data_IF_907771089969
#
_entry.id   IF_907771089969
#
_cell.length_a   1.000
_cell.length_b   1.000
_cell.length_c   1.000
_cell.angle_alpha   90.00
_cell.angle_beta   90.00
_cell.angle_gamma   90.00
#
_symmetry.space_group_name_H-M   'P 1'
#
loop_
_entity.id
_entity.type
_entity.pdbx_description
1 polymer ?
#
# COMPACT_ATOMS: atom_id res chain seq x y z
N UNK A 1 9.12 -34.34 2.42
CA UNK A 1 7.57 -34.46 3.22
C UNK A 1 8.15 -33.64 5.01
N UNK A 2 7.45 -32.55 4.79
CA UNK A 2 6.12 -31.87 4.21
C UNK A 2 6.49 -30.13 3.45
N UNK A 3 6.55 -30.44 2.08
CA UNK A 3 5.91 -29.22 1.68
C UNK A 3 4.59 -28.67 2.00
N UNK A 4 4.28 -28.72 3.25
CA UNK A 4 2.81 -27.98 3.45
C UNK A 4 2.62 -27.19 2.55
N UNK A 5 2.18 -26.69 1.17
CA UNK A 5 2.11 -25.78 0.44
C UNK A 5 0.91 -25.34 1.62
N UNK A 6 1.26 -23.85 2.31
CA UNK A 6 0.96 -22.72 2.57
C UNK A 6 -0.01 -22.04 1.50
N UNK A 7 -0.64 -22.37 1.22
CA UNK A 7 -1.83 -21.94 -0.41
C UNK A 7 -2.75 -20.75 0.29
N UNK A 8 -3.16 -19.88 0.34
CA UNK A 8 -3.48 -18.53 0.64
C UNK A 8 -5.13 -18.93 -0.31
N UNK A 9 -5.74 -18.67 0.97
CA UNK A 9 -7.87 -19.46 0.62
C UNK A 9 -7.76 -18.19 0.27
N UNK A 10 -9.24 -18.29 -0.47
CA UNK A 10 -9.56 -17.14 -1.71
C UNK A 10 -10.30 -16.37 -0.64
N UNK A 11 -10.32 -14.86 -0.17
CA UNK A 11 -10.67 -13.82 0.73
C UNK A 11 -12.42 -13.61 0.23
N UNK A 12 -13.18 -14.28 -0.18
CA UNK A 12 -14.09 -13.86 -1.22
C UNK A 12 -14.68 -12.57 -0.99
N UNK A 13 -15.13 -12.58 0.23
CA UNK A 13 -15.67 -10.95 0.81
C UNK A 13 -14.96 -9.63 0.14
N UNK A 14 -13.26 -9.68 0.40
CA UNK A 14 -12.31 -8.85 -0.02
C UNK A 14 -11.90 -8.96 -1.87
N UNK A 15 -12.23 -10.04 -2.74
CA UNK A 15 -12.15 -10.26 -3.64
C UNK A 15 -13.39 -9.41 -4.43
N UNK A 16 -14.65 -9.61 -3.82
CA UNK A 16 -15.41 -8.86 -4.45
C UNK A 16 -15.84 -7.34 -4.15
N UNK A 17 -14.64 -7.02 -3.17
CA UNK A 17 -15.22 -5.73 -3.19
C UNK A 17 -14.09 -5.00 -3.63
N UNK A 18 -13.25 -5.43 -4.31
CA UNK A 18 -12.17 -5.18 -5.39
C UNK A 18 -12.79 -5.20 -6.96
N UNK A 19 -13.55 -5.98 -7.10
CA UNK A 19 -13.99 -6.37 -7.94
C UNK A 19 -15.06 -5.31 -8.13
N UNK A 20 -16.08 -4.62 -7.52
CA UNK A 20 -17.75 -4.20 -7.47
C UNK A 20 -16.86 -2.82 -7.22
N UNK A 21 -15.38 -2.44 -6.96
CA UNK A 21 -14.81 -1.00 -6.50
C UNK A 21 -14.24 -0.77 -8.61
N UNK A 22 -14.02 -2.12 -9.05
CA UNK A 22 -12.93 -1.82 -10.87
C UNK A 22 -14.46 -1.70 -11.67
N UNK A 23 -15.23 -2.52 -11.42
CA UNK A 23 -16.62 -2.10 -12.34
C UNK A 23 -17.00 -0.66 -11.74
N UNK A 24 -17.57 -0.01 -10.36
CA UNK A 24 -17.53 1.16 -10.39
C UNK A 24 -17.25 2.34 -10.73
N UNK A 25 -15.87 2.23 -11.29
CA UNK A 25 -15.22 2.97 -11.74
C UNK A 25 -14.93 2.82 -13.20
N UNK A 26 -14.95 1.93 -13.90
CA UNK A 26 -15.54 1.40 -14.54
C UNK A 26 -16.94 1.66 -15.63
N UNK A 27 -17.73 1.62 -14.88
CA UNK A 27 -18.86 2.12 -15.00
C UNK A 27 -18.93 3.93 -14.99
N UNK A 28 -18.19 4.87 -14.14
CA UNK A 28 -18.11 5.97 -14.22
C UNK A 28 -17.47 6.79 -15.38
N UNK A 29 -16.30 6.09 -15.85
CA UNK A 29 -15.63 6.11 -16.60
C UNK A 29 -16.53 6.02 -18.29
N UNK A 30 -17.09 4.66 -18.62
CA UNK A 30 -17.93 4.63 -19.23
C UNK A 30 -18.79 5.75 -19.42
N UNK A 31 -19.54 6.45 -18.54
CA UNK A 31 -20.60 7.32 -18.62
C UNK A 31 -20.07 9.01 -18.68
N UNK A 32 -18.50 8.84 -18.46
CA UNK A 32 -17.77 10.33 -18.90
C UNK A 32 -18.22 10.01 -20.18
N UNK A 33 -17.35 9.21 -20.75
CA UNK A 33 -16.96 8.82 -22.44
C UNK A 33 -18.80 8.69 -23.36
N UNK A 34 -19.69 8.75 -22.40
CA UNK A 34 -20.91 8.54 -23.04
C UNK A 34 -21.42 7.16 -23.86
N UNK A 35 -20.86 6.03 -23.19
CA UNK A 35 -21.26 4.66 -23.53
C UNK A 35 -22.44 4.56 -23.19
N UNK A 36 -23.25 3.91 -24.15
CA UNK A 36 -24.74 3.37 -23.75
C UNK A 36 -24.97 2.63 -22.60
N UNK A 37 -26.24 1.90 -22.44
CA UNK A 37 -26.78 1.23 -21.10
C UNK A 37 -25.84 0.11 -21.18
N UNK A 38 -26.69 -0.56 -22.75
CA UNK A 38 -26.54 -1.73 -23.17
C UNK A 38 -25.00 -2.57 -22.91
N UNK A 39 -24.43 -1.63 -23.88
CA UNK A 39 -22.89 -1.53 -24.05
C UNK A 39 -22.27 -1.77 -23.08
N UNK A 40 -22.65 -0.14 -21.98
CA UNK A 40 -21.79 -0.98 -20.29
C UNK A 40 -21.99 -2.00 -19.79
N UNK A 41 -23.29 -2.63 -19.94
CA UNK A 41 -23.91 -3.55 -19.04
C UNK A 41 -22.84 -5.56 -20.17
N UNK A 42 -22.82 -5.54 -21.56
CA UNK A 42 -21.98 -6.36 -21.64
C UNK A 42 -20.19 -6.05 -21.14
N UNK A 43 -20.13 -5.01 -21.48
CA UNK A 43 -18.30 -4.76 -20.84
C UNK A 43 -18.32 -5.41 -19.29
N UNK A 44 -19.39 -4.59 -18.47
CA UNK A 44 -18.72 -5.32 -17.07
C UNK A 44 -19.46 -6.94 -16.45
N UNK A 45 -19.39 -7.72 -17.37
CA UNK A 45 -19.30 -8.68 -17.28
C UNK A 45 -17.86 -9.48 -16.89
N UNK A 46 -17.38 -8.69 -18.12
CA UNK A 46 -15.35 -9.37 -18.60
C UNK A 46 -15.12 -8.79 -17.31
N UNK A 47 -15.32 -7.68 -16.22
CA UNK A 47 -14.27 -7.47 -15.61
C UNK A 47 -14.90 -8.14 -13.97
N UNK A 48 -13.36 -8.33 -13.69
CA UNK A 48 -12.84 -9.12 -12.52
C UNK A 48 -12.68 -8.29 -11.41
N UNK A 49 -12.19 -8.96 -10.54
CA UNK A 49 -10.88 -8.31 -9.37
C UNK A 49 -9.51 -8.45 -9.83
N UNK A 50 -8.82 -7.12 -9.87
CA UNK A 50 -7.44 -7.23 -10.55
C UNK A 50 -6.62 -8.19 -10.21
N UNK A 51 -5.96 -9.35 -11.09
CA UNK A 51 -5.29 -10.39 -11.27
C UNK A 51 -3.75 -10.26 -11.63
N UNK A 52 -3.23 -9.42 -10.66
CA UNK A 52 -1.20 -9.54 -11.34
C UNK A 52 -0.85 -10.46 -11.78
N UNK A 53 0.05 -10.31 -12.97
CA UNK A 53 1.03 -11.44 -13.13
C UNK A 53 -0.12 -12.58 -14.17
N UNK A 54 -0.90 -12.55 -13.98
CA UNK A 54 -2.22 -13.65 -14.39
C UNK A 54 -1.34 -14.53 -15.56
N UNK A 55 -0.91 -13.79 -16.82
CA UNK A 55 -0.81 -14.49 -17.73
C UNK A 55 0.71 -15.28 -17.47
N UNK A 56 1.56 -14.89 -16.80
CA UNK A 56 2.51 -15.45 -16.47
C UNK A 56 2.35 -16.65 -15.47
N UNK A 57 1.94 -16.01 -14.39
CA UNK A 57 2.08 -17.07 -13.13
C UNK A 57 1.02 -18.57 -13.91
N UNK A 58 -0.09 -18.39 -14.61
CA UNK A 58 -1.01 -19.67 -15.13
C UNK A 58 -0.45 -20.35 -16.16
N UNK A 59 0.68 -19.76 -16.81
CA UNK A 59 2.21 -20.01 -17.98
C UNK A 59 2.97 -20.91 -17.29
N UNK A 60 3.29 -20.70 -15.84
CA UNK A 60 4.46 -20.89 -15.15
C UNK A 60 3.64 -22.25 -14.46
N UNK A 61 2.69 -22.24 -13.86
CA UNK A 61 1.65 -23.05 -13.04
C UNK A 61 1.18 -24.45 -13.90
N UNK A 62 1.52 -24.22 -15.47
CA UNK A 62 1.27 -25.51 -16.48
C UNK A 62 2.15 -25.72 -16.86
N UNK A 63 3.40 -25.12 -16.84
CA UNK A 63 5.23 -25.81 -17.10
C UNK A 63 5.32 -26.96 -15.46
N UNK A 64 5.02 -26.02 -14.79
CA UNK A 64 5.29 -26.52 -13.22
C UNK A 64 4.39 -27.96 -13.10
N UNK A 65 3.13 -28.48 -13.41
CA UNK A 65 2.26 -28.98 -13.53
C UNK A 65 2.49 -30.14 -14.41
N UNK A 66 3.28 -29.61 -15.49
CA UNK A 66 4.01 -30.85 -16.29
C UNK A 66 4.50 -31.87 -15.98
N UNK A 67 5.70 -32.01 -14.72
CA UNK A 67 6.48 -32.23 -14.14
C UNK A 67 5.95 -33.14 -12.64
N UNK A 68 4.80 -32.05 -12.05
CA UNK A 68 4.23 -32.36 -10.58
C UNK A 68 2.66 -32.10 -10.87
N UNK A 69 2.03 -33.55 -11.44
CA UNK A 69 0.38 -33.83 -11.57
C UNK A 69 -0.54 -33.45 -10.27
N UNK A 70 -0.08 -33.57 -9.45
CA UNK A 70 -0.86 -33.45 -8.20
C UNK A 70 -0.85 -32.43 -7.79
N UNK A 71 -0.25 -30.71 -8.46
CA UNK A 71 -0.56 -30.04 -8.15
C UNK A 71 -1.91 -29.35 -8.87
N UNK A 72 -2.01 -29.93 -9.52
CA UNK A 72 -3.96 -29.70 -10.63
C UNK A 72 -5.30 -30.04 -9.58
N UNK A 73 -4.64 -30.47 -8.60
CA UNK A 73 -6.07 -30.60 -7.16
C UNK A 73 -5.86 -29.47 -6.77
N UNK A 74 -5.24 -28.81 -6.58
CA UNK A 74 -4.35 -27.00 -6.46
C UNK A 74 -4.41 -25.89 -7.16
N UNK A 75 -5.56 -25.59 -7.58
CA UNK A 75 -5.51 -24.36 -9.25
C UNK A 75 -5.02 -23.22 -8.77
N UNK A 76 -4.43 -22.24 -9.48
CA UNK A 76 -3.55 -21.06 -8.97
C UNK A 76 -4.67 -20.42 -9.41
N UNK A 77 -4.47 -19.02 -7.87
CA UNK A 77 -6.14 -17.95 -7.82
C UNK A 77 -5.17 -16.65 -7.41
N UNK A 78 -4.73 -16.04 -8.83
CA UNK A 78 -3.91 -14.84 -8.91
C UNK A 78 -4.49 -13.76 -7.51
N UNK A 79 -3.97 -13.33 -7.17
CA UNK A 79 -4.86 -11.95 -6.07
C UNK A 79 -3.81 -10.78 -6.01
N UNK A 80 -4.92 -9.27 -6.37
CA UNK A 80 -3.97 -8.26 -5.42
C UNK A 80 -3.93 -7.68 -4.16
N UNK A 81 -4.51 -7.96 -3.28
CA UNK A 81 -4.60 -7.98 -2.32
C UNK A 81 -4.08 -7.33 -0.96
N UNK A 82 -2.77 -7.78 -0.97
CA UNK A 82 -1.23 -6.96 -0.07
C UNK A 82 -0.43 -6.66 -1.34
N UNK A 83 -0.67 -6.59 -2.90
CA UNK A 83 0.19 -5.75 -3.69
C UNK A 83 -0.46 -3.94 -3.90
N UNK A 84 -2.37 -4.00 -3.72
CA UNK A 84 -3.12 -2.89 -3.94
C UNK A 84 -3.00 -2.19 -2.14
N UNK A 85 -2.92 -2.87 -1.26
CA UNK A 85 -2.62 -2.34 0.01
C UNK A 85 -1.13 -1.57 0.10
N UNK A 86 0.02 -2.06 -0.62
CA UNK A 86 1.47 -1.95 -0.24
C UNK A 86 1.67 -0.74 -1.75
N UNK A 87 0.75 -0.96 -3.06
CA UNK A 87 0.72 0.00 -3.72
C UNK A 87 0.46 1.74 -3.28
N UNK A 88 -0.73 1.56 -3.09
CA UNK A 88 -1.65 2.43 -2.52
C UNK A 88 -1.20 3.11 -0.98
N UNK A 89 -0.24 2.67 -0.83
CA UNK A 89 0.31 3.15 0.67
C UNK A 89 -0.75 2.99 1.50
N UNK A 90 -1.68 2.54 1.60
CA UNK A 90 -2.99 1.89 2.56
C UNK A 90 -2.77 1.44 3.73
N UNK A 91 -2.94 2.01 5.06
CA UNK A 91 -3.34 2.07 6.24
C UNK A 91 -4.18 0.22 6.33
N UNK A 92 -3.92 -0.41 7.35
CA UNK A 92 -5.37 -0.95 7.30
C UNK A 92 -6.52 -0.49 7.30
N UNK A 93 -6.70 0.26 7.97
CA UNK A 93 -7.81 1.29 8.52
C UNK A 93 -8.86 1.72 7.26
N UNK A 94 -7.47 2.64 6.31
CA UNK A 94 -7.54 3.11 4.62
C UNK A 94 -8.41 2.12 4.09
N UNK A 95 -8.06 0.95 3.75
CA UNK A 95 -7.67 -0.06 2.91
C UNK A 95 -9.00 -0.84 3.38
N UNK A 96 -9.89 -0.97 4.57
CA UNK A 96 -10.99 -1.61 4.99
C UNK A 96 -12.15 -0.02 5.11
N UNK A 97 -11.60 0.60 4.73
CA UNK A 97 -12.37 2.51 4.63
C UNK A 97 -12.91 2.45 2.88
N UNK A 98 -11.58 2.06 2.19
CA UNK A 98 -11.32 2.43 0.94
C UNK A 98 -12.80 1.42 0.16
N UNK A 99 -12.74 0.15 0.82
CA UNK A 99 -13.31 -1.15 -0.15
C UNK A 99 -14.51 -1.23 0.77
N UNK A 100 -15.01 -0.25 1.99
CA UNK A 100 -16.20 -0.36 2.94
C UNK A 100 -16.53 -1.89 3.25
N UNK A 101 -14.94 -2.71 3.80
CA UNK A 101 -15.35 -3.80 4.89
C UNK A 101 -15.11 -3.75 5.91
N UNK A 102 -15.61 -3.01 6.41
CA UNK A 102 -15.74 -2.34 8.27
C UNK A 102 -16.49 -4.24 8.96
N UNK A 103 -17.45 -4.35 8.44
CA UNK A 103 -18.26 -5.44 9.02
C UNK A 103 -17.30 -6.80 8.59
N UNK A 104 -16.49 -7.00 7.73
CA UNK A 104 -15.76 -8.33 7.34
C UNK A 104 -13.93 -7.74 7.89
N UNK A 105 -13.82 -6.77 8.79
CA UNK A 105 -12.34 -6.31 9.01
C UNK A 105 -11.60 -7.56 9.69
N UNK A 106 -12.13 -8.63 10.21
CA UNK A 106 -11.32 -9.52 10.97
C UNK A 106 -11.30 -10.81 9.97
N UNK A 107 -11.67 -10.90 8.71
CA UNK A 107 -11.74 -11.54 7.82
C UNK A 107 -10.33 -10.99 6.93
N UNK A 108 -10.15 -9.44 6.71
CA UNK A 108 -8.57 -8.90 6.17
C UNK A 108 -7.77 -9.46 7.05
N UNK A 109 -7.65 -9.15 8.01
CA UNK A 109 -6.52 -9.12 9.33
C UNK A 109 -6.36 -10.90 9.18
N UNK A 110 -7.03 -11.48 9.49
CA UNK A 110 -6.60 -13.33 9.33
C UNK A 110 -6.49 -13.92 7.82
N UNK A 111 -6.68 -12.84 6.56
CA UNK A 111 -5.85 -12.76 5.34
C UNK A 111 -4.60 -12.43 5.56
N UNK A 112 -4.50 -11.30 6.09
CA UNK A 112 -3.24 -10.65 5.56
C UNK A 112 -2.37 -11.55 6.89
N UNK A 113 -2.60 -11.69 8.16
CA UNK A 113 -1.97 -12.77 8.83
C UNK A 113 -1.10 -14.12 8.70
N UNK A 114 -2.07 -14.60 7.60
CA UNK A 114 -1.93 -16.04 6.92
C UNK A 114 -1.12 -15.59 5.34
N UNK A 115 -1.78 -14.27 5.21
CA UNK A 115 -0.21 -14.56 4.08
C UNK A 115 1.51 -13.79 4.45
N UNK A 116 1.27 -12.69 5.69
CA UNK A 116 2.27 -13.03 6.29
C UNK A 116 3.36 -14.10 6.41
N UNK A 117 2.44 -14.95 7.14
CA UNK A 117 3.19 -16.54 7.83
C UNK A 117 3.65 -17.10 6.43
N UNK A 118 2.84 -16.90 5.19
CA UNK A 118 3.45 -17.83 4.20
C UNK A 118 4.41 -17.61 3.31
N UNK A 119 4.18 -15.71 3.23
CA UNK A 119 5.71 -15.47 2.66
C UNK A 119 6.64 -15.62 3.67
N UNK A 120 6.75 -15.69 4.69
CA UNK A 120 7.73 -15.57 5.59
C UNK A 120 8.60 -17.09 5.61
N UNK A 121 7.30 -18.36 5.63
CA UNK A 121 7.90 -19.74 5.66
C UNK A 121 8.18 -20.14 4.39
N UNK A 122 7.42 -19.96 2.92
CA UNK A 122 7.30 -20.71 1.93
C UNK A 122 8.53 -20.16 1.40
N UNK A 123 9.26 -19.41 1.05
CA UNK A 123 10.07 -18.75 0.18
C UNK A 123 11.10 -18.86 0.84
N UNK A 124 12.45 -19.59 0.66
CA UNK A 124 13.50 -19.51 1.26
C UNK A 124 14.73 -18.32 0.70
N UNK A 125 15.14 -18.06 2.14
CA UNK A 125 16.11 -16.66 2.34
C UNK A 125 16.93 -16.50 1.08
N UNK A 126 17.34 -17.02 0.53
CA UNK A 126 18.43 -17.17 -0.77
C UNK A 126 17.95 -16.35 -2.05
N UNK A 127 16.33 -16.52 -1.76
CA UNK A 127 15.55 -15.91 -3.28
C UNK A 127 14.65 -14.79 -2.63
N UNK A 128 15.05 -14.45 -1.27
CA UNK A 128 14.15 -12.69 -1.12
C UNK A 128 14.84 -11.99 -1.28
N UNK A 129 14.35 -10.95 -2.21
CA UNK A 129 15.80 -9.45 -3.07
C UNK A 129 15.48 -9.19 -0.95
N UNK A 130 16.08 -7.92 -1.44
CA UNK A 130 15.79 -7.03 -0.54
C UNK A 130 14.71 -6.36 -0.27
N UNK A 131 14.27 -6.00 -1.44
CA UNK A 131 12.43 -5.33 -1.62
C UNK A 131 11.86 -5.99 -1.04
N UNK A 132 11.28 -7.71 -1.33
CA UNK A 132 10.99 -8.49 -0.75
C UNK A 132 10.80 -8.98 0.61
N UNK A 133 11.99 -8.70 1.23
CA UNK A 133 12.00 -9.05 2.71
C UNK A 133 11.57 -7.51 3.36
N UNK A 134 11.69 -6.45 2.37
CA UNK A 134 11.23 -5.46 3.22
C UNK A 134 9.87 -5.43 3.26
N UNK A 135 8.96 -6.11 2.45
CA UNK A 135 7.46 -6.32 1.99
C UNK A 135 7.10 -7.45 3.56
N UNK A 136 7.87 -8.26 3.30
CA UNK A 136 7.05 -9.38 4.18
C UNK A 136 7.22 -8.61 6.09
N UNK A 137 8.48 -7.37 6.05
CA UNK A 137 8.75 -7.26 7.66
C UNK A 137 8.03 -5.97 7.78
N UNK A 138 7.15 -5.18 6.58
CA UNK A 138 6.47 -4.35 6.94
C UNK A 138 5.14 -5.11 7.13
N UNK A 139 4.41 -5.84 6.23
CA UNK A 139 3.11 -6.98 6.30
C UNK A 139 3.33 -7.20 7.99
N UNK A 140 4.20 -8.19 8.34
CA UNK A 140 4.27 -8.48 9.57
C UNK A 140 4.03 -6.98 10.91
N UNK A 141 5.15 -6.14 10.52
CA UNK A 141 4.71 -5.11 11.45
C UNK A 141 3.06 -4.78 11.29
N UNK A 142 2.62 -4.18 10.68
CA UNK A 142 1.13 -3.82 10.18
C UNK A 142 0.12 -4.82 10.90
N UNK A 143 0.40 -6.59 10.49
CA UNK A 143 -0.69 -7.42 11.34
C UNK A 143 -0.22 -7.82 12.47
N UNK A 144 0.70 -6.94 13.13
CA UNK A 144 0.99 -7.00 14.73
C UNK A 144 0.35 -5.87 15.38
N UNK A 145 0.67 -4.67 14.69
CA UNK A 145 -0.16 -3.28 15.27
C UNK A 145 -1.56 -3.42 15.32
N UNK A 146 -2.51 -3.93 14.25
CA UNK A 146 -3.32 -4.58 14.00
C UNK A 146 -4.01 -5.00 15.09
N UNK A 147 -3.56 -6.28 15.23
CA UNK A 147 -3.66 -7.08 16.38
C UNK A 147 -3.62 -6.67 17.84
N UNK A 148 -2.69 -5.93 18.24
CA UNK A 148 -2.73 -5.47 19.17
C UNK A 148 -3.87 -4.63 19.73
N UNK A 149 -4.02 -3.18 18.64
CA UNK A 149 -5.16 -2.63 18.56
C UNK A 149 -6.67 -3.33 19.07
N UNK A 150 -6.66 -4.25 18.14
CA UNK A 150 -8.04 -5.33 18.01
C UNK A 150 -8.37 -5.70 19.54
N UNK A 151 -7.18 -6.58 20.05
CA UNK A 151 -7.05 -6.63 20.86
C UNK A 151 -7.35 -6.08 22.20
N UNK A 152 -6.77 -4.86 22.30
CA UNK A 152 -7.27 -3.56 22.99
C UNK A 152 -8.89 -2.72 22.81
N UNK A 153 -9.46 -3.28 22.03
CA UNK A 153 -10.19 -2.57 21.60
C UNK A 153 -11.95 -4.11 22.58
N UNK A 154 -11.24 -5.36 21.98
CA UNK A 154 -12.12 -6.30 22.86
C UNK A 154 -12.04 -5.97 24.23
N UNK A 155 -10.64 -5.73 25.07
CA UNK A 155 -10.02 -6.12 26.57
C UNK A 155 -11.77 -4.75 27.44
N UNK A 156 -11.20 -3.53 26.21
CA UNK A 156 -12.03 -2.24 26.67
C UNK A 156 -13.62 -2.39 26.55
N UNK A 157 -14.25 -3.27 25.57
CA UNK A 157 -15.58 -3.57 25.70
C UNK A 157 -15.96 -4.87 26.64
N UNK A 158 -14.69 -5.34 27.19
CA UNK A 158 -15.36 -6.52 27.97
C UNK A 158 -15.01 -5.96 29.52
N UNK A 159 -14.46 -4.82 29.74
CA UNK A 159 -14.17 -4.45 30.71
C UNK A 159 -14.03 -2.46 30.95
N UNK A 160 -15.29 -2.42 30.35
CA UNK A 160 -15.33 -0.66 30.19
C UNK A 160 -15.41 0.40 30.86
N UNK A 161 -14.98 -0.60 32.41
CA UNK A 161 -15.02 0.70 33.40
C UNK A 161 -13.92 0.23 34.87
N UNK A 162 -13.04 -0.65 34.43
CA UNK A 162 -11.55 -1.23 35.34
C UNK A 162 -10.20 -0.88 34.49
N UNK A 163 -9.89 0.15 33.90
CA UNK A 163 -8.72 0.73 33.29
C UNK A 163 -8.20 1.61 34.26
N UNK A 164 -7.20 1.14 34.61
CA UNK A 164 -6.43 2.25 35.34
C UNK A 164 -5.22 3.04 35.25
N UNK A 165 -5.29 4.27 35.19
CA UNK A 165 -4.07 4.80 34.23
C UNK A 165 -2.76 4.70 34.13
N UNK A 166 -2.60 3.78 35.41
CA UNK A 166 -1.10 2.84 35.44
C UNK A 166 -1.29 1.65 34.23
N UNK A 167 -2.46 0.99 33.98
CA UNK A 167 -2.88 -0.07 33.58
C UNK A 167 -2.77 0.10 31.95
N UNK A 168 -3.21 1.41 31.73
CA UNK A 168 -3.89 2.24 30.08
C UNK A 168 -1.97 2.45 29.61
N UNK A 169 -1.06 3.33 31.23
CA UNK A 169 0.15 3.68 30.64
C UNK A 169 0.78 2.19 30.12
N UNK A 170 0.87 1.21 31.04
CA UNK A 170 1.38 0.17 30.50
C UNK A 170 1.05 -0.76 29.68
N UNK A 171 0.15 -0.50 29.05
CA UNK A 171 -0.59 -0.80 27.42
C UNK A 171 0.16 0.02 26.25
N UNK A 172 0.11 1.32 26.80
CA UNK A 172 0.50 2.10 25.43
C UNK A 172 2.22 2.01 25.12
N UNK A 173 2.67 1.24 26.16
CA UNK A 173 4.17 1.15 26.47
C UNK A 173 4.56 -0.40 26.12
N UNK A 174 3.35 -0.58 25.56
CA UNK A 174 3.24 -2.11 24.87
C UNK A 174 2.98 -2.42 23.47
N UNK A 175 2.68 -1.31 23.16
CA UNK A 175 2.46 -1.04 21.34
C UNK A 175 3.73 -0.64 20.94
N UNK A 176 4.40 -1.22 20.06
CA UNK A 176 5.95 -0.55 19.90
C UNK A 176 5.87 0.87 19.02
N UNK A 177 6.17 1.66 19.08
CA UNK A 177 6.49 2.67 18.19
C UNK A 177 6.75 2.63 16.64
N UNK A 178 5.78 3.04 15.68
CA UNK A 178 5.94 2.26 14.40
C UNK A 178 7.90 2.22 14.07
N UNK A 179 8.23 3.63 14.44
CA UNK A 179 9.27 3.72 14.03
C UNK A 179 10.77 3.00 14.80
N UNK A 180 10.24 2.18 16.02
CA UNK A 180 10.85 1.13 16.38
C UNK A 180 11.41 -0.03 15.54
N UNK A 181 10.68 -0.06 14.48
CA UNK A 181 11.21 -1.48 13.08
C UNK A 181 11.09 -0.19 11.96
N UNK A 182 12.57 0.20 11.99
CA UNK A 182 13.38 1.37 11.20
C UNK A 182 12.92 0.90 9.07
N UNK A 183 12.89 -0.81 9.54
CA UNK A 183 12.83 -1.11 8.08
C UNK A 183 11.20 -1.11 7.63
N UNK A 184 10.50 -1.62 8.64
CA UNK A 184 9.30 -1.67 8.24
C UNK A 184 8.55 0.29 7.85
N UNK A 185 9.29 0.84 9.03
CA UNK A 185 8.59 2.44 8.64
C UNK A 185 9.76 2.86 7.19
N UNK A 186 10.44 2.44 6.96
CA UNK A 186 11.27 2.59 5.92
C UNK A 186 10.43 2.54 4.15
N UNK A 187 9.50 1.53 4.24
CA UNK A 187 8.63 0.80 3.93
C UNK A 187 7.32 1.90 3.74
N UNK A 188 6.27 2.07 5.04
CA UNK A 188 5.32 3.61 5.28
C UNK A 188 5.97 4.56 4.55
N UNK A 189 6.96 5.41 4.61
CA UNK A 189 7.96 6.47 4.10
C UNK A 189 7.67 6.31 2.34
N UNK A 190 8.26 5.62 1.92
CA UNK A 190 8.39 5.15 0.63
C UNK A 190 7.36 4.98 -0.39
N UNK A 191 5.96 4.54 0.60
CA UNK A 191 4.74 4.01 0.23
C UNK A 191 3.74 5.48 0.39
N UNK A 192 4.05 6.38 1.49
CA UNK A 192 3.39 7.38 1.20
C UNK A 192 4.28 8.39 0.35
N UNK A 193 5.26 8.65 0.01
CA UNK A 193 6.21 9.54 -1.06
C UNK A 193 5.54 9.11 -2.06
N UNK A 194 5.74 7.29 -2.30
CA UNK A 194 4.93 7.61 -3.82
C UNK A 194 3.83 7.81 -4.69
N UNK A 195 3.19 7.45 -3.34
CA UNK A 195 1.47 7.83 -3.39
C UNK A 195 1.46 9.36 -4.38
N UNK A 196 1.71 10.07 -3.43
CA UNK A 196 2.11 11.61 -4.16
C UNK A 196 2.62 11.51 -5.50
N UNK A 197 3.42 10.65 -5.71
CA UNK A 197 3.94 10.62 -7.48
C UNK A 197 2.67 10.03 -7.97
N UNK A 198 2.10 9.14 -7.52
CA UNK A 198 0.90 8.61 -8.42
C UNK A 198 -0.40 9.52 -8.26
N UNK A 199 -0.80 10.36 -7.36
CA UNK A 199 -1.87 11.33 -7.46
C UNK A 199 -1.26 12.75 -8.45
N UNK A 200 -0.09 12.73 -8.43
CA UNK A 200 0.59 14.30 -9.51
C UNK A 200 0.65 13.77 -10.90
N UNK A 201 0.79 12.22 -11.09
CA UNK A 201 0.45 11.49 -12.85
C UNK A 201 -0.70 11.57 -13.01
N UNK A 202 -1.93 11.30 -12.19
CA UNK A 202 -2.84 11.84 -12.17
C UNK A 202 -3.71 12.71 -12.18
N UNK A 203 -2.62 13.87 -12.11
CA UNK A 203 -3.12 15.26 -11.93
C UNK A 203 -3.87 15.56 -11.13
N UNK A 204 -4.35 14.49 -9.87
CA UNK A 204 -5.25 14.86 -9.17
C UNK A 204 -4.74 16.18 -7.51
N UNK A 205 -4.65 17.09 -8.35
CA UNK A 205 -4.26 17.81 -7.04
C UNK A 205 -5.37 18.64 -5.80
N UNK A 206 -6.67 18.01 -5.59
CA UNK A 206 -7.77 17.98 -4.97
C UNK A 206 -7.17 16.91 -3.59
N UNK A 207 -6.75 15.74 -4.38
CA UNK A 207 -6.29 14.92 -2.98
C UNK A 207 -4.99 15.00 -2.66
N UNK A 208 -3.47 15.40 -3.11
CA UNK A 208 -2.16 15.88 -2.97
C UNK A 208 -2.80 17.44 -1.99
N UNK A 209 -3.87 17.97 -2.48
CA UNK A 209 -3.93 19.22 -1.86
C UNK A 209 -4.58 18.62 -0.03
N UNK A 210 -5.44 17.87 -0.21
CA UNK A 210 -6.02 17.32 1.43
C UNK A 210 -5.03 16.66 1.68
N UNK A 211 -4.00 15.65 1.43
CA UNK A 211 -2.84 15.13 2.29
C UNK A 211 -1.77 16.12 2.54
N UNK A 212 -1.35 17.35 1.98
CA UNK A 212 -0.34 18.13 2.26
C UNK A 212 -0.56 19.76 2.79
N UNK A 213 -1.98 20.01 2.55
CA UNK A 213 -2.52 21.35 3.03
C UNK A 213 -2.00 22.20 4.31
N UNK A 214 -2.10 21.16 5.17
CA UNK A 214 -1.83 21.44 6.40
C UNK A 214 -0.02 22.51 6.49
N UNK A 215 0.56 21.83 5.64
CA UNK A 215 2.35 21.80 5.32
C UNK A 215 1.84 23.30 4.05
N UNK A 216 1.18 23.63 3.81
CA UNK A 216 1.22 24.80 2.82
C UNK A 216 1.63 24.44 1.63
N UNK A 217 1.31 23.41 1.17
CA UNK A 217 0.98 22.14 -0.32
C UNK A 217 -0.46 21.89 -0.50
N UNK A 218 -1.46 22.76 -0.90
CA UNK A 218 -2.85 23.01 -1.29
C UNK A 218 -2.77 22.73 -3.04
N UNK A 219 -4.17 22.27 -2.68
CA UNK A 219 -4.24 22.08 -4.37
C UNK A 219 -3.61 23.48 -5.46
N UNK A 220 -3.58 24.36 -4.77
CA UNK A 220 -2.67 25.07 -6.06
C UNK A 220 -2.14 25.71 -6.30
N UNK A 221 -1.01 25.02 -5.07
CA UNK A 221 0.21 25.10 -4.71
C UNK A 221 0.84 23.81 -5.60
N UNK A 222 0.10 22.22 -5.78
CA UNK A 222 0.98 21.26 -6.22
C UNK A 222 0.66 21.51 -7.30
N UNK A 223 -0.48 22.15 -7.74
CA UNK A 223 -1.02 22.77 -9.50
C UNK A 223 0.24 23.58 -10.26
N UNK A 224 0.79 24.77 -9.09
CA UNK A 224 1.22 25.39 -10.27
C UNK A 224 2.80 24.47 -10.18
N UNK A 225 3.32 23.96 -9.30
CA UNK A 225 4.39 22.75 -9.70
C UNK A 225 4.22 21.71 -10.06
N UNK A 226 3.39 21.18 -10.56
CA UNK A 226 3.33 20.36 -11.74
C UNK A 226 3.30 20.77 -12.97
N UNK A 227 2.34 22.08 -12.77
CA UNK A 227 2.40 22.55 -14.27
C UNK A 227 3.64 22.95 -15.04
N UNK A 228 4.86 23.39 -13.77
CA UNK A 228 6.22 23.46 -14.09
C UNK A 228 6.84 22.22 -14.90
N UNK A 229 6.66 21.22 -14.36
CA UNK A 229 7.06 19.67 -15.16
C UNK A 229 6.59 19.54 -16.33
N UNK A 230 5.04 19.86 -16.14
CA UNK A 230 4.04 19.54 -17.34
C UNK A 230 4.29 20.57 -19.00
N UNK A 231 4.75 21.15 -18.37
CA UNK A 231 5.51 22.26 -19.50
C UNK A 231 7.14 21.86 -19.84
N UNK A 232 7.45 20.68 -19.46
CA UNK A 232 8.92 19.87 -20.14
C UNK A 232 8.77 18.75 -20.36
N UNK A 233 8.02 17.67 -20.00
CA UNK A 233 7.63 16.18 -19.85
C UNK A 233 6.01 15.84 -20.06
N UNK A 234 5.60 15.27 -21.21
CA UNK A 234 4.35 14.59 -21.46
C UNK A 234 3.85 13.69 -20.55
N UNK A 235 4.73 12.71 -19.63
CA UNK A 235 4.30 11.53 -18.91
C UNK A 235 5.05 11.59 -17.40
N UNK A 236 4.41 11.50 -16.35
CA UNK A 236 5.06 10.71 -15.08
C UNK A 236 5.25 9.11 -14.73
N UNK A 237 6.16 8.85 -14.77
CA UNK A 237 6.19 7.11 -14.80
C UNK A 237 6.13 6.95 -13.23
N UNK A 238 5.37 6.04 -13.31
CA UNK A 238 4.12 5.32 -12.33
C UNK A 238 4.84 3.56 -12.22
N UNK A 239 5.47 2.97 -12.82
CA UNK A 239 5.79 1.81 -13.44
C UNK A 239 6.71 1.36 -12.21
N UNK A 240 7.02 -0.05 -12.03
CA UNK A 240 7.77 -0.77 -10.92
C UNK A 240 9.53 -0.27 -11.03
N UNK A 241 9.90 0.54 -11.98
CA UNK A 241 10.96 1.42 -12.06
C UNK A 241 10.69 2.73 -11.60
N UNK A 242 10.12 3.41 -11.51
CA UNK A 242 9.51 4.79 -10.90
C UNK A 242 9.50 4.43 -9.49
N UNK A 243 9.23 3.26 -8.93
CA UNK A 243 9.19 3.02 -7.53
C UNK A 243 10.80 2.62 -6.97
N UNK A 244 11.57 1.98 -8.00
CA UNK A 244 12.81 1.71 -7.54
C UNK A 244 13.42 2.20 -7.23
N UNK A 245 14.56 1.43 -5.92
CA UNK A 245 15.04 2.28 -4.75
C UNK A 245 15.86 3.54 -4.73
N UNK A 246 16.55 4.09 -6.75
CA UNK A 246 17.48 4.61 -6.42
C UNK A 246 16.55 5.99 -7.24
N UNK A 247 15.35 6.48 -6.73
CA UNK A 247 14.75 7.15 -6.84
C UNK A 247 13.85 8.23 -5.60
N UNK A 248 14.23 7.25 -4.66
CA UNK A 248 14.03 7.54 -3.17
C UNK A 248 15.79 7.55 -2.17
N UNK A 249 15.47 9.02 -1.87
CA UNK A 249 16.60 8.49 -0.87
C UNK A 249 16.04 9.39 0.20
N UNK A 250 16.34 8.84 1.45
CA UNK A 250 16.41 9.02 2.78
C UNK A 250 17.37 9.34 4.17
N UNK A 251 17.59 10.35 4.50
CA UNK A 251 18.68 10.74 5.01
C UNK A 251 17.94 10.85 6.27
N UNK A 252 18.62 9.82 8.03
CA UNK A 252 17.88 10.13 9.00
C UNK A 252 18.81 11.06 9.66
N UNK A 253 18.18 11.91 10.45
CA UNK A 253 18.63 13.04 11.06
C UNK A 253 18.38 12.74 12.66
N UNK A 254 19.10 11.95 13.44
CA UNK A 254 18.49 11.28 15.01
C UNK A 254 18.40 12.58 15.79
N UNK A 255 19.47 13.71 15.82
CA UNK A 255 19.26 14.95 16.55
C UNK A 255 17.88 15.43 16.60
N UNK A 256 16.96 15.44 15.54
CA UNK A 256 15.85 16.41 15.59
C UNK A 256 14.34 15.45 15.46
N UNK A 257 15.24 13.98 15.23
CA UNK A 257 13.73 12.56 15.02
C UNK A 257 13.06 13.21 13.97
N UNK A 258 13.84 13.30 12.81
CA UNK A 258 13.92 13.28 11.85
C UNK A 258 14.08 12.72 10.65
N UNK A 259 13.44 12.25 9.71
CA UNK A 259 13.90 12.05 7.76
C UNK A 259 14.01 12.89 7.17
N UNK A 260 15.07 13.26 6.11
CA UNK A 260 14.53 14.27 5.02
C UNK A 260 14.66 13.08 4.25
N UNK A 261 13.57 13.21 3.28
CA UNK A 261 13.36 12.43 2.05
C UNK A 261 13.38 13.38 0.80
N UNK A 262 13.50 12.73 -0.31
CA UNK A 262 13.66 13.21 -1.33
C UNK A 262 13.13 12.06 -2.48
N UNK A 263 12.21 12.03 -2.90
CA UNK A 263 11.14 10.99 -4.39
C UNK A 263 11.48 11.97 -5.50
N UNK A 264 12.45 11.15 -6.27
CA UNK A 264 12.92 12.04 -7.84
C UNK A 264 12.07 11.08 -8.51
N UNK A 265 11.28 12.16 -9.71
CA UNK A 265 10.07 11.31 -10.57
C UNK A 265 10.93 10.89 -11.88
N UNK A 266 10.11 9.79 -12.55
CA UNK A 266 10.77 9.09 -13.41
C UNK A 266 10.19 9.32 -14.56
N UNK A 267 10.74 10.84 -15.33
CA UNK A 267 10.76 11.26 -16.10
C UNK A 267 10.48 10.39 -17.68
N UNK A 268 9.95 10.44 -18.94
CA UNK A 268 10.49 10.16 -20.03
C UNK A 268 11.77 9.77 -20.45
N UNK A 269 12.57 10.92 -20.08
CA UNK A 269 14.15 11.16 -20.94
C UNK A 269 14.61 9.75 -19.88
N UNK A 270 14.62 9.80 -18.69
CA UNK A 270 15.43 9.51 -17.75
C UNK A 270 16.60 10.35 -17.04
N UNK A 271 15.89 11.75 -17.27
CA UNK A 271 16.95 13.17 -16.75
C UNK A 271 16.71 13.49 -15.47
N UNK A 272 15.93 12.74 -14.35
CA UNK A 272 15.65 12.57 -12.71
C UNK A 272 16.41 14.02 -12.28
N UNK A 273 15.66 14.81 -12.56
CA UNK A 273 15.76 16.62 -12.10
C UNK A 273 14.40 17.10 -11.93
N UNK A 274 13.53 16.38 -11.56
CA UNK A 274 12.26 16.68 -10.55
C UNK A 274 12.21 15.51 -9.47
N UNK A 275 11.37 16.18 -8.54
CA UNK A 275 10.90 15.36 -7.44
C UNK A 275 10.15 16.46 -6.23
N UNK A 276 10.13 15.27 -5.26
CA UNK A 276 9.36 15.65 -4.21
C UNK A 276 10.22 15.69 -2.97
N UNK A 277 10.51 16.64 -2.57
CA UNK A 277 11.23 16.81 -0.78
C UNK A 277 10.74 16.99 0.27
N UNK A 278 10.64 16.06 1.09
CA UNK A 278 9.88 16.44 2.59
C UNK A 278 10.21 15.46 3.58
N UNK A 279 10.10 16.07 4.91
CA UNK A 279 10.56 15.66 6.07
C UNK A 279 9.59 14.61 6.89
N UNK A 280 10.25 14.36 7.72
CA UNK A 280 9.19 13.32 8.07
C UNK A 280 9.42 12.72 9.58
N UNK A 281 8.22 13.16 10.17
CA UNK A 281 8.54 13.71 12.10
C UNK A 281 8.60 12.05 12.26
N UNK A 282 9.27 11.64 13.24
CA UNK A 282 9.13 9.92 13.57
C UNK A 282 8.39 10.25 15.10
N UNK A 283 7.82 11.39 16.04
CA UNK A 283 7.87 11.57 16.81
C UNK A 283 5.73 11.50 16.53
N UNK A 284 5.25 12.35 15.56
CA UNK A 284 3.69 12.29 15.18
C UNK A 284 3.92 11.03 14.56
N UNK A 285 4.81 10.61 13.68
CA UNK A 285 4.59 9.11 12.89
C UNK A 285 4.25 8.06 14.03
N UNK A 286 4.95 8.09 15.83
CA UNK A 286 4.93 7.00 16.49
C UNK A 286 3.36 7.32 16.69
N UNK A 287 2.92 8.37 16.97
CA UNK A 287 1.56 8.99 17.74
C UNK A 287 0.27 8.62 16.41
N UNK A 288 0.74 8.70 15.12
CA UNK A 288 -0.34 8.70 14.45
C UNK A 288 -0.44 7.30 13.64
N UNK A 289 0.56 6.04 14.52
CA UNK A 289 1.05 5.21 13.63
C UNK A 289 1.04 4.85 12.23
N UNK A 290 1.82 5.99 11.46
CA UNK A 290 2.02 5.71 10.16
C UNK A 290 2.88 6.98 9.96
N UNK A 291 3.35 6.88 8.90
CA UNK A 291 4.28 7.76 8.29
C UNK A 291 3.72 9.12 8.38
N UNK A 292 4.62 10.02 9.08
CA UNK A 292 3.32 12.09 8.90
C UNK A 292 4.71 12.27 8.14
N UNK A 293 4.34 12.57 6.87
CA UNK A 293 5.31 13.21 5.81
C UNK A 293 4.65 14.63 6.05
N UNK A 294 5.49 15.61 5.84
CA UNK A 294 5.98 17.61 5.25
C UNK A 294 6.43 17.66 4.05
N UNK A 295 5.86 17.53 3.02
CA UNK A 295 6.36 18.40 1.88
C UNK A 295 6.79 19.31 2.20
N UNK A 296 8.06 19.81 1.84
CA UNK A 296 9.07 21.09 2.15
C UNK A 296 8.87 21.69 0.48
N UNK A 297 9.18 20.91 -0.70
CA UNK A 297 9.46 21.22 -1.76
C UNK A 297 9.19 19.95 -2.92
N UNK A 298 8.18 21.15 -4.20
CA UNK A 298 8.13 20.05 -5.62
C UNK A 298 8.65 20.62 -6.90
N UNK A 299 9.64 20.36 -7.20
CA UNK A 299 10.09 20.97 -8.86
C UNK A 299 11.15 20.48 -8.92
N UNK A 300 12.04 21.21 -9.61
CA UNK A 300 13.30 20.55 -9.98
C UNK A 300 14.61 20.58 -8.88
N UNK A 301 15.12 19.65 -9.20
CA UNK A 301 16.20 18.90 -7.68
C UNK A 301 17.86 19.29 -7.89
#
# INVERSE_FOLDING_TARGET
PACRSVRLDDPRQILAAQMNKAKGEAVAQMKADGVEYEDRMERLMDISYPQPLEELLFHAYGLYRTSHPWVGDHPLSPKSVIRDMYERAMTFTEFVSFYELARTEGIVLRYLASAYKALEHTVPDERKSEDFEDIIEWLGEMVRQVDSSLLDEWEQLANPADETAEEAQERADQVKPVTANGRAFRVLVRNAMFRRVELAALDNVAELGALDGEDGWDAEAWGEAMDAYWDEYDDLGTGPDARGPKLLQIEEVPEDRLWRVRQTFADPNGDHDWGISAEVDLTASDEEGRAVIKVTDVGQL
#
